data_IF_666305743758
#
_entry.id   IF_666305743758
#
_cell.length_a   1.000
_cell.length_b   1.000
_cell.length_c   1.000
_cell.angle_alpha   90.00
_cell.angle_beta   90.00
_cell.angle_gamma   90.00
#
_symmetry.space_group_name_H-M   'P 1'
#
loop_
_entity.id
_entity.type
_entity.pdbx_description
1 polymer ?
#
# COMPACT_ATOMS: atom_id res chain seq x y z
N UNK A 1 -53.42 7.78 29.19
CA UNK A 1 -51.99 6.77 29.31
C UNK A 1 -51.29 7.47 28.05
N UNK A 2 -49.84 8.05 28.08
CA UNK A 2 -48.94 7.91 26.76
C UNK A 2 -47.70 7.94 27.75
N UNK A 3 -46.98 7.29 27.50
CA UNK A 3 -45.02 7.41 28.15
C UNK A 3 -44.58 7.18 26.97
N UNK A 4 -43.92 8.78 26.96
CA UNK A 4 -43.00 8.87 25.73
C UNK A 4 -41.85 8.31 26.36
N UNK A 5 -41.26 7.14 25.70
CA UNK A 5 -39.97 6.60 25.40
C UNK A 5 -38.96 7.48 25.11
N UNK A 6 -37.82 8.16 25.93
CA UNK A 6 -36.98 8.48 25.43
C UNK A 6 -36.00 7.46 25.02
N UNK A 7 -36.01 7.28 24.06
CA UNK A 7 -34.69 6.57 23.14
C UNK A 7 -33.11 6.83 22.91
N UNK A 8 -32.36 7.01 24.14
CA UNK A 8 -31.12 7.08 24.01
C UNK A 8 -30.56 6.34 22.83
N UNK A 9 -30.37 7.21 21.95
CA UNK A 9 -29.15 6.56 20.79
C UNK A 9 -27.61 6.36 21.54
N UNK A 10 -26.89 5.54 22.12
CA UNK A 10 -25.67 5.69 22.15
C UNK A 10 -25.16 5.23 21.18
N UNK A 11 -24.79 6.34 20.27
CA UNK A 11 -23.63 6.67 19.33
C UNK A 11 -22.60 5.83 19.43
N UNK A 12 -22.35 4.42 19.54
CA UNK A 12 -20.97 4.11 19.93
C UNK A 12 -20.02 5.09 18.14
N UNK A 13 -18.98 5.41 19.13
CA UNK A 13 -18.00 5.96 18.03
C UNK A 13 -17.26 4.51 17.97
N UNK A 14 -17.09 3.88 17.00
CA UNK A 14 -15.87 3.00 16.78
C UNK A 14 -14.78 3.70 16.74
N UNK A 15 -13.44 4.45 17.94
CA UNK A 15 -12.86 4.71 17.50
C UNK A 15 -11.70 3.79 17.17
N UNK A 16 -11.62 3.64 15.81
CA UNK A 16 -10.48 2.70 15.13
C UNK A 16 -9.25 3.14 15.68
N UNK A 17 -8.82 3.22 16.57
CA UNK A 17 -7.84 3.55 17.50
C UNK A 17 -6.31 3.37 16.29
N UNK A 18 -5.59 4.11 15.82
CA UNK A 18 -4.85 4.07 15.33
C UNK A 18 -3.96 3.37 15.62
N UNK A 19 -3.50 2.37 15.07
CA UNK A 19 -2.62 1.64 15.64
C UNK A 19 -0.62 2.01 15.41
N UNK A 20 -0.40 3.25 16.30
CA UNK A 20 1.02 4.08 16.30
C UNK A 20 2.05 3.11 16.27
N UNK A 21 1.85 1.79 17.28
CA UNK A 21 2.92 0.78 17.21
C UNK A 21 3.45 0.11 16.16
N UNK A 22 2.34 -0.25 15.45
CA UNK A 22 2.84 -0.33 14.03
C UNK A 22 4.19 -0.13 12.86
N UNK A 23 3.69 1.65 13.13
CA UNK A 23 4.25 2.61 12.36
C UNK A 23 5.75 3.55 13.29
N UNK A 24 5.71 2.70 14.73
CA UNK A 24 6.77 2.86 15.49
C UNK A 24 7.95 2.05 14.87
N UNK A 25 7.63 1.05 14.46
CA UNK A 25 9.25 0.53 13.39
C UNK A 25 9.54 1.07 11.93
N UNK A 26 9.01 1.85 11.64
CA UNK A 26 9.86 2.95 10.88
C UNK A 26 10.06 4.44 11.56
N UNK A 27 9.13 4.53 11.99
CA UNK A 27 9.07 6.25 12.72
C UNK A 27 8.95 6.16 14.26
N UNK A 28 10.22 5.82 15.10
CA UNK A 28 10.84 5.14 16.61
C UNK A 28 9.82 6.22 17.41
N UNK A 29 10.12 7.69 17.17
CA UNK A 29 9.10 8.87 17.44
C UNK A 29 8.04 9.40 17.24
N UNK A 30 7.07 8.42 16.67
CA UNK A 30 5.81 9.11 16.04
C UNK A 30 4.71 9.33 17.29
N UNK A 31 3.95 10.26 17.15
CA UNK A 31 3.16 9.95 18.75
C UNK A 31 1.96 10.55 17.96
N UNK A 32 1.69 11.15 16.34
CA UNK A 32 0.48 11.73 15.85
C UNK A 32 0.60 11.53 14.30
N UNK A 33 -0.45 11.35 13.78
CA UNK A 33 -1.10 10.94 12.65
C UNK A 33 -2.01 11.80 11.98
N UNK A 34 -1.60 12.63 11.43
CA UNK A 34 -2.77 13.16 10.40
C UNK A 34 -2.97 12.78 9.25
N UNK A 35 -4.36 12.96 8.70
CA UNK A 35 -4.49 12.22 7.20
C UNK A 35 -5.31 13.50 6.26
N UNK A 36 -4.14 13.17 4.99
CA UNK A 36 -4.72 14.44 4.14
C UNK A 36 -5.11 13.44 2.86
N UNK A 37 -6.09 13.88 2.23
CA UNK A 37 -6.99 13.30 1.26
C UNK A 37 -5.73 13.89 -0.20
N UNK A 38 -6.38 12.29 -0.71
CA UNK A 38 -5.61 12.10 -2.21
C UNK A 38 -6.39 11.81 -2.63
N UNK A 39 -6.09 11.15 -4.42
CA UNK A 39 -7.14 10.61 -5.28
C UNK A 39 -6.65 9.24 -5.33
N UNK A 40 -7.51 8.28 -5.45
CA UNK A 40 -7.17 6.85 -5.77
C UNK A 40 -7.50 6.45 -7.36
N UNK A 41 -6.16 6.69 -8.38
CA UNK A 41 -6.58 6.79 -9.50
C UNK A 41 -6.09 5.15 -10.22
N UNK A 42 -5.96 4.10 -9.13
CA UNK A 42 -5.48 2.73 -9.59
C UNK A 42 -6.49 2.09 -9.12
N UNK A 43 -7.76 2.24 -8.20
CA UNK A 43 -8.74 1.41 -8.03
C UNK A 43 -9.28 1.21 -9.08
N UNK A 44 -10.14 0.47 -9.39
CA UNK A 44 -11.63 0.91 -10.24
C UNK A 44 -12.80 1.00 -9.30
N UNK A 45 -12.68 0.76 -7.89
CA UNK A 45 -13.56 1.75 -6.63
C UNK A 45 -12.58 2.49 -5.94
N UNK A 46 -12.41 3.68 -5.91
CA UNK A 46 -11.54 4.46 -4.98
C UNK A 46 -11.84 4.36 -3.80
N UNK A 47 -10.77 3.36 -2.63
CA UNK A 47 -11.07 3.57 -1.34
C UNK A 47 -9.36 3.86 -1.11
N UNK A 48 -8.88 3.53 -1.58
CA UNK A 48 -6.96 4.55 -1.00
C UNK A 48 -6.92 5.55 -1.16
N UNK A 49 -7.90 6.53 -0.90
CA UNK A 49 -7.69 7.99 -0.79
C UNK A 49 -7.41 9.19 0.55
N UNK A 50 -6.08 8.27 1.24
CA UNK A 50 -5.43 9.43 2.11
C UNK A 50 -4.12 9.07 2.29
N UNK A 51 -3.31 10.01 2.62
CA UNK A 51 -1.97 9.87 3.07
C UNK A 51 -1.86 10.01 4.30
N UNK A 52 -1.14 9.63 5.44
CA UNK A 52 -0.84 9.89 6.50
C UNK A 52 0.22 10.84 6.98
N UNK A 53 0.43 11.78 7.47
CA UNK A 53 1.77 12.56 8.11
C UNK A 53 1.92 12.33 9.48
N UNK A 54 2.95 11.58 9.47
CA UNK A 54 4.03 11.23 10.95
C UNK A 54 4.41 12.32 11.70
N UNK A 55 3.92 12.86 12.64
CA UNK A 55 4.69 13.77 13.42
C UNK A 55 5.44 12.99 15.00
N UNK A 56 6.07 13.58 15.74
CA UNK A 56 6.81 13.10 17.29
C UNK A 56 5.93 14.51 18.25
N UNK A 57 5.92 14.20 19.22
CA UNK A 57 5.27 14.94 20.34
C UNK A 57 5.68 16.14 20.15
N UNK A 58 6.66 16.64 19.75
CA UNK A 58 7.08 18.23 19.45
C UNK A 58 6.22 19.00 18.23
N UNK A 59 5.76 17.70 17.61
CA UNK A 59 5.18 18.57 15.84
C UNK A 59 6.19 18.20 14.89
N UNK A 60 7.48 17.94 15.42
CA UNK A 60 7.89 17.76 14.00
C UNK A 60 7.57 16.51 12.85
N UNK A 61 7.50 16.75 12.12
CA UNK A 61 6.87 15.87 10.63
C UNK A 61 8.20 15.19 10.42
N UNK A 62 7.97 13.38 10.57
CA UNK A 62 8.86 12.37 10.51
C UNK A 62 8.80 12.06 9.25
N UNK A 63 7.75 11.82 8.57
CA UNK A 63 7.65 11.55 7.11
C UNK A 63 6.17 11.26 6.76
N UNK A 64 5.47 10.58 5.98
CA UNK A 64 4.03 10.12 5.14
C UNK A 64 4.21 8.22 5.04
N UNK A 65 2.94 8.17 5.29
CA UNK A 65 2.72 6.51 4.91
C UNK A 65 1.25 6.10 4.43
N UNK A 66 1.55 5.80 3.69
CA UNK A 66 0.41 4.98 2.44
C UNK A 66 -0.09 3.75 3.17
N UNK A 67 -1.11 3.53 3.61
CA UNK A 67 -1.99 2.24 3.47
C UNK A 67 -3.08 2.06 2.28
N UNK A 68 -2.52 0.78 1.97
CA UNK A 68 -3.29 0.45 0.42
C UNK A 68 -3.52 -0.76 0.62
N UNK A 69 -4.96 -1.12 0.46
CA UNK A 69 -5.93 -1.95 0.09
C UNK A 69 -6.24 -2.53 -0.68
N UNK A 70 -6.16 -3.27 -2.01
CA UNK A 70 -6.30 -3.38 -3.50
C UNK A 70 -6.09 -4.78 -3.77
N UNK A 71 -6.67 -4.77 -5.34
CA UNK A 71 -6.74 -6.09 -5.82
C UNK A 71 -5.49 -6.21 -6.69
N UNK A 72 -4.69 -7.68 -7.34
CA UNK A 72 -3.74 -7.61 -8.07
C UNK A 72 -3.88 -6.99 -9.35
N UNK A 73 -5.49 -6.44 -9.58
CA UNK A 73 -5.90 -5.75 -10.71
C UNK A 73 -5.54 -6.78 -12.29
N UNK A 74 -5.73 -8.36 -11.55
CA UNK A 74 -5.62 -8.70 -12.95
C UNK A 74 -6.72 -9.79 -13.41
N UNK A 75 -8.01 -9.29 -12.82
CA UNK A 75 -8.86 -9.60 -13.08
C UNK A 75 -9.31 -11.21 -12.95
N UNK A 76 -8.93 -11.30 -11.85
CA UNK A 76 -8.89 -12.69 -11.20
C UNK A 76 -9.31 -13.13 -9.49
N UNK A 77 -9.62 -14.13 -9.55
CA UNK A 77 -9.75 -14.33 -8.04
C UNK A 77 -8.22 -14.55 -7.15
N UNK A 78 -7.78 -13.09 -7.07
CA UNK A 78 -6.51 -13.67 -6.40
C UNK A 78 -7.09 -12.63 -5.26
N UNK A 79 -6.26 -12.72 -3.85
CA UNK A 79 -6.51 -12.11 -2.56
C UNK A 79 -6.04 -10.69 -2.85
N UNK A 80 -6.45 -9.93 -1.93
CA UNK A 80 -6.34 -8.85 -2.10
C UNK A 80 -4.58 -8.22 -1.63
N UNK A 81 -4.16 -7.47 -2.08
CA UNK A 81 -2.74 -6.89 -1.34
C UNK A 81 -2.92 -5.87 -0.84
N UNK A 82 -2.53 -6.06 0.53
CA UNK A 82 -2.33 -5.38 1.85
C UNK A 82 -1.48 -4.91 2.05
N UNK A 83 -0.68 -3.67 1.95
CA UNK A 83 0.36 -3.19 2.81
C UNK A 83 0.54 -1.61 2.56
N UNK A 84 1.82 -1.78 3.44
CA UNK A 84 1.46 -0.19 3.98
C UNK A 84 3.47 0.50 3.44
N UNK A 85 3.11 1.88 2.66
CA UNK A 85 4.21 2.09 2.13
C UNK A 85 5.09 3.33 2.78
N UNK A 86 5.65 3.40 3.36
CA UNK A 86 6.35 4.59 4.09
C UNK A 86 7.43 5.88 2.94
N UNK A 87 7.37 6.64 3.50
CA UNK A 87 8.54 7.33 2.95
C UNK A 87 8.48 9.18 3.81
N UNK A 88 10.13 9.61 3.47
CA UNK A 88 10.85 10.65 4.50
C UNK A 88 10.13 11.70 3.73
N UNK A 89 10.67 12.47 4.71
CA UNK A 89 10.12 14.40 4.83
C UNK A 89 11.11 14.84 3.12
N UNK A 90 11.39 13.82 2.30
CA UNK A 90 12.02 14.26 0.94
C UNK A 90 11.09 13.81 -0.13
N UNK A 91 9.92 12.52 0.33
CA UNK A 91 9.37 11.55 -0.72
C UNK A 91 10.21 10.70 -0.88
N UNK A 92 11.31 10.73 -0.71
CA UNK A 92 11.68 9.70 -0.79
C UNK A 92 11.02 8.08 -0.04
N UNK A 93 11.30 7.06 -0.79
CA UNK A 93 10.63 5.59 -0.33
C UNK A 93 11.34 5.11 0.66
N UNK A 94 10.99 5.04 1.94
CA UNK A 94 11.59 4.15 3.03
C UNK A 94 11.17 2.49 3.34
N UNK A 95 10.19 2.07 3.46
CA UNK A 95 9.66 1.05 3.74
C UNK A 95 8.44 0.81 3.14
N UNK A 96 8.29 -0.85 2.61
CA UNK A 96 6.82 -2.04 2.49
C UNK A 96 7.04 -2.65 3.64
N UNK A 97 5.68 -2.06 4.09
CA UNK A 97 5.19 -3.49 5.29
C UNK A 97 3.72 -4.04 4.68
N UNK A 98 3.30 -4.96 5.23
CA UNK A 98 2.29 -5.91 5.23
C UNK A 98 2.02 -6.29 6.77
N UNK A 99 0.65 -6.06 6.75
CA UNK A 99 0.03 -6.68 8.49
C UNK A 99 -0.30 -7.80 8.38
N UNK A 100 -0.95 -8.36 7.58
CA UNK A 100 -1.38 -9.59 6.75
C UNK A 100 -0.34 -10.40 6.00
N UNK A 101 0.66 -10.40 5.57
CA UNK A 101 1.78 -10.63 5.08
C UNK A 101 1.03 -10.44 3.41
N UNK A 102 2.42 -10.85 2.66
CA UNK A 102 2.31 -10.74 1.17
C UNK A 102 2.31 -12.09 0.68
N UNK A 103 1.32 -12.43 -0.49
CA UNK A 103 1.44 -13.73 -1.31
C UNK A 103 2.16 -13.40 -2.10
N UNK A 104 2.32 -14.80 -2.92
CA UNK A 104 2.64 -14.85 -4.85
C UNK A 104 1.52 -16.35 -5.47
N UNK A 105 2.15 -16.33 -6.55
CA UNK A 105 0.78 -17.27 -7.54
C UNK A 105 0.67 -18.77 -6.06
N UNK A 106 -0.42 -18.91 -6.50
CA UNK A 106 -1.61 -19.70 -5.54
C UNK A 106 -1.56 -19.55 -4.33
N UNK A 107 -1.58 -18.25 -3.66
CA UNK A 107 -1.59 -17.69 -2.16
C UNK A 107 -0.35 -18.09 -1.24
N UNK A 108 0.60 -18.50 -1.99
CA UNK A 108 1.74 -18.74 -1.42
C UNK A 108 2.23 -17.71 -0.14
N UNK A 109 2.76 -17.91 0.90
CA UNK A 109 3.25 -16.16 1.38
C UNK A 109 4.59 -16.35 0.80
N UNK A 110 4.85 -14.92 0.53
CA UNK A 110 6.32 -14.51 0.31
C UNK A 110 7.04 -14.73 1.45
N UNK A 111 8.47 -15.06 1.30
CA UNK A 111 9.79 -15.28 2.38
C UNK A 111 9.87 -13.96 2.39
N UNK A 112 10.99 -13.94 3.65
CA UNK A 112 12.11 -12.38 3.73
C UNK A 112 12.85 -12.11 2.69
N UNK A 113 12.77 -13.16 1.82
CA UNK A 113 13.77 -12.92 0.70
C UNK A 113 13.05 -12.39 -0.51
N UNK A 114 11.91 -12.88 -0.67
CA UNK A 114 10.63 -12.30 -1.44
C UNK A 114 10.73 -11.09 -1.39
N UNK A 115 10.45 -10.50 0.38
CA UNK A 115 9.76 -9.39 0.28
C UNK A 115 11.17 -8.46 0.70
N UNK A 116 12.54 -8.95 1.16
CA UNK A 116 13.77 -8.03 0.45
C UNK A 116 14.07 -7.47 -1.04
N UNK A 117 13.49 -8.15 -1.84
CA UNK A 117 13.76 -8.16 -3.18
C UNK A 117 12.87 -7.49 -3.65
N UNK A 118 11.47 -7.76 -3.48
CA UNK A 118 10.30 -6.99 -3.51
C UNK A 118 10.34 -5.15 -3.55
N UNK A 119 11.04 -5.13 -2.00
CA UNK A 119 11.70 -3.75 -1.43
C UNK A 119 12.61 -3.08 -2.48
N UNK A 120 13.63 -3.66 -2.40
CA UNK A 120 14.42 -3.50 -3.68
C UNK A 120 14.18 -2.79 -5.05
N UNK A 121 12.96 -3.73 -5.80
CA UNK A 121 12.61 -3.54 -7.03
C UNK A 121 11.64 -2.18 -7.20
N UNK A 122 11.18 -2.12 -5.54
CA UNK A 122 9.78 -0.97 -5.61
C UNK A 122 10.56 0.60 -5.54
N UNK A 123 11.98 0.07 -4.51
CA UNK A 123 13.13 1.57 -4.52
C UNK A 123 13.58 1.69 -6.48
N UNK A 124 14.10 1.01 -6.78
CA UNK A 124 14.17 1.17 -8.41
C UNK A 124 13.62 1.38 -9.42
N UNK A 125 12.30 0.92 -8.86
CA UNK A 125 10.91 1.67 -10.04
C UNK A 125 11.65 0.71 -11.79
N UNK A 126 11.98 -0.87 -11.82
CA UNK A 126 12.51 -1.21 -13.04
C UNK A 126 11.54 -0.50 -14.62
N UNK A 127 12.40 0.09 -15.10
CA UNK A 127 12.27 0.65 -16.16
C UNK A 127 11.09 -0.17 -17.25
N UNK A 128 11.08 -1.53 -17.56
CA UNK A 128 10.47 -2.34 -17.99
C UNK A 128 9.05 -2.11 -17.91
N UNK A 129 8.43 -1.73 -16.06
CA UNK A 129 7.04 -1.53 -15.87
C UNK A 129 6.43 -0.66 -16.43
N UNK A 130 6.74 0.06 -17.44
CA UNK A 130 6.50 1.49 -17.92
C UNK A 130 5.63 0.63 -19.77
N UNK A 131 6.20 -0.14 -19.56
CA UNK A 131 5.86 -1.23 -21.12
C UNK A 131 4.89 -1.95 -20.83
N UNK A 132 4.14 -2.07 -19.32
CA UNK A 132 2.69 -2.98 -18.86
C UNK A 132 2.04 -1.93 -19.41
N UNK A 133 0.77 -2.94 -19.76
CA UNK A 133 -0.31 -2.08 -19.99
C UNK A 133 -1.41 -2.72 -19.01
N UNK A 134 -1.22 -3.90 -19.00
CA UNK A 134 -2.57 -4.53 -18.23
C UNK A 134 -1.59 -5.42 -17.08
N UNK A 135 -1.63 -5.73 -15.60
CA UNK A 135 -1.01 -6.73 -14.92
C UNK A 135 -0.38 -8.52 -15.75
N UNK A 136 -1.77 -8.62 -16.63
CA UNK A 136 -2.03 -10.16 -17.25
C UNK A 136 -0.65 -10.27 -18.21
N UNK A 137 0.12 -9.03 -19.05
CA UNK A 137 1.15 -8.72 -19.97
C UNK A 137 2.12 -9.34 -19.50
N UNK A 138 2.47 -9.52 -17.94
CA UNK A 138 4.12 -9.70 -17.45
C UNK A 138 3.97 -11.33 -17.49
N UNK A 139 2.71 -11.99 -17.84
CA UNK A 139 2.66 -13.54 -17.30
C UNK A 139 2.36 -14.06 -18.77
N UNK A 140 2.54 -15.45 -18.95
CA UNK A 140 1.94 -16.35 -20.03
C UNK A 140 0.48 -16.87 -19.57
N UNK A 141 -0.34 -16.60 -20.90
CA UNK A 141 -1.55 -16.84 -20.36
C UNK A 141 -1.94 -18.55 -19.57
N UNK A 142 -1.19 -19.73 -20.11
CA UNK A 142 -1.54 -20.77 -20.08
C UNK A 142 -1.24 -21.11 -18.60
N UNK A 143 0.46 -21.07 -18.19
CA UNK A 143 1.13 -21.44 -17.04
C UNK A 143 1.28 -20.52 -16.09
N UNK A 144 0.73 -19.25 -16.05
CA UNK A 144 0.81 -18.35 -15.56
C UNK A 144 2.30 -17.99 -14.68
N UNK A 145 2.95 -18.11 -15.41
CA UNK A 145 4.68 -17.90 -15.60
C UNK A 145 4.64 -16.64 -15.97
N UNK A 146 5.91 -16.06 -15.27
CA UNK A 146 6.62 -14.89 -15.41
C UNK A 146 7.20 -14.69 -16.84
N UNK A 147 7.07 -14.04 -17.88
CA UNK A 147 7.62 -13.72 -19.02
C UNK A 147 9.36 -13.45 -19.33
N UNK A 148 10.07 -13.85 -19.78
CA UNK A 148 11.60 -13.30 -19.41
C UNK A 148 11.76 -12.19 -19.69
N UNK A 149 10.92 -11.33 -19.88
CA UNK A 149 11.43 -9.60 -20.07
C UNK A 149 10.93 -9.38 -18.85
N UNK A 150 10.44 -9.48 -17.82
CA UNK A 150 9.61 -9.45 -16.39
C UNK A 150 11.03 -10.02 -15.40
N UNK A 151 11.52 -11.51 -15.49
CA UNK A 151 12.22 -12.01 -14.52
C UNK A 151 12.86 -11.23 -13.49
N UNK A 152 13.70 -10.26 -13.89
CA UNK A 152 14.58 -9.86 -13.51
C UNK A 152 13.54 -8.60 -12.79
N UNK A 153 12.63 -8.04 -12.60
CA UNK A 153 11.71 -6.53 -12.50
C UNK A 153 10.92 -7.46 -11.40
N UNK A 154 10.88 -8.77 -11.32
CA UNK A 154 9.60 -8.94 -10.33
C UNK A 154 10.36 -10.01 -9.52
N UNK A 155 8.87 -10.02 -8.21
CA UNK A 155 9.44 -11.30 -7.53
C UNK A 155 9.04 -12.45 -7.89
N UNK A 156 10.00 -13.72 -8.13
CA UNK A 156 9.30 -14.97 -8.68
C UNK A 156 8.21 -15.54 -8.67
N UNK A 157 6.94 -15.98 -9.27
CA UNK A 157 5.68 -15.92 -8.80
C UNK A 157 4.79 -15.00 -8.21
N UNK A 158 5.03 -13.59 -8.32
CA UNK A 158 4.76 -12.60 -8.11
C UNK A 158 4.25 -11.13 -8.55
N UNK A 159 4.37 -11.55 -10.01
CA UNK A 159 4.85 -10.34 -10.47
C UNK A 159 3.63 -9.56 -10.97
N UNK A 160 1.99 -9.95 -10.84
CA UNK A 160 1.44 -8.92 -10.22
C UNK A 160 1.27 -7.78 -8.84
N UNK A 161 1.39 -8.77 -7.96
CA UNK A 161 1.55 -7.80 -6.29
C UNK A 161 2.91 -6.91 -6.73
N UNK A 162 4.08 -7.09 -7.20
CA UNK A 162 5.11 -6.74 -7.40
C UNK A 162 4.66 -5.08 -8.55
N UNK A 163 4.50 -5.23 -9.60
CA UNK A 163 3.95 -4.15 -10.50
C UNK A 163 3.11 -3.36 -9.58
N UNK A 164 1.82 -3.90 -9.24
CA UNK A 164 0.62 -3.42 -8.22
C UNK A 164 1.13 -2.31 -7.18
N UNK A 165 1.96 -2.98 -6.26
CA UNK A 165 2.37 -2.08 -5.32
C UNK A 165 3.72 -1.46 -5.77
N UNK A 166 3.86 -1.20 -6.71
CA UNK A 166 5.51 -0.34 -7.53
C UNK A 166 4.73 0.84 -7.89
N UNK A 167 3.12 0.59 -8.69
CA UNK A 167 2.39 1.36 -8.93
C UNK A 167 1.87 2.27 -7.99
N UNK A 168 1.87 1.92 -6.98
CA UNK A 168 1.15 2.81 -5.51
C UNK A 168 2.32 3.28 -5.58
N UNK A 169 3.30 3.36 -5.32
CA UNK A 169 4.84 4.15 -4.77
C UNK A 169 5.03 4.88 -5.92
N UNK A 170 5.11 4.72 -6.99
CA UNK A 170 5.03 6.06 -7.88
C UNK A 170 4.17 6.98 -7.95
N UNK A 171 2.81 6.37 -7.24
CA UNK A 171 1.58 7.65 -7.88
C UNK A 171 1.35 8.04 -6.41
N UNK A 172 1.71 7.95 -5.07
CA UNK A 172 1.99 8.34 -4.48
C UNK A 172 3.57 9.52 -3.93
N UNK A 173 4.37 9.26 -4.57
CA UNK A 173 5.63 9.84 -4.88
C UNK A 173 4.91 10.98 -5.67
N UNK A 174 4.24 10.96 -6.68
CA UNK A 174 3.46 12.07 -7.28
C UNK A 174 2.96 12.85 -6.24
N UNK A 175 2.10 12.14 -6.03
CA UNK A 175 0.92 12.85 -5.47
C UNK A 175 1.33 13.46 -4.03
N UNK A 176 2.44 12.97 -3.83
CA UNK A 176 3.45 13.67 -2.17
C UNK A 176 3.75 15.02 -2.84
N UNK A 177 4.89 15.14 -4.19
CA UNK A 177 5.38 15.81 -4.94
C UNK A 177 4.39 17.12 -5.09
N UNK A 178 3.35 16.78 -5.25
CA UNK A 178 1.85 17.86 -5.77
C UNK A 178 1.83 18.56 -4.97
N UNK A 179 1.35 18.09 -3.79
CA UNK A 179 0.74 18.63 -3.17
C UNK A 179 1.71 19.49 -2.24
N UNK A 180 3.25 19.44 -2.41
CA UNK A 180 4.01 19.98 -1.22
C UNK A 180 3.75 19.31 0.32
N UNK A 181 3.71 18.67 0.16
CA UNK A 181 2.85 18.14 1.52
C UNK A 181 4.09 18.54 2.89
#
# INVERSE_FOLDING_TARGET
>A
MFKIFFLFFLSFSFSFANNISFHKEIFPSVEDLKKTSITDTISENPINTTIQIAYDKNGKKLGFIREVNTTTGCNSACLPVIFTLYYNTKYEFLKLKSKAGLTKKFHKPMTVDDINRLHLLIGINPEVFKKVKHPTDMTDALTGATKPEFVDAVVKEAAYSTLRINTYNQDTIRQLKSLKL
#
